data_IF_716729266351
#
_entry.id   IF_716729266351
#
_cell.length_a   1.000
_cell.length_b   1.000
_cell.length_c   1.000
_cell.angle_alpha   90.00
_cell.angle_beta   90.00
_cell.angle_gamma   90.00
#
_symmetry.space_group_name_H-M   'P 1'
#
loop_
_entity.id
_entity.type
_entity.pdbx_description
1 polymer ?
#
# COMPACT_ATOMS: atom_id res chain seq x y z
N UNK A 1 -18.12 14.87 15.17
CA UNK A 1 -16.79 15.87 14.00
C UNK A 1 -17.60 16.34 13.45
N UNK A 2 -17.26 17.52 13.03
CA UNK A 2 -17.83 19.36 12.14
C UNK A 2 -16.90 18.79 10.92
N UNK A 3 -17.10 19.64 10.16
CA UNK A 3 -16.45 20.13 8.74
C UNK A 3 -14.76 20.50 8.90
N UNK A 4 -14.93 21.30 10.03
CA UNK A 4 -13.86 21.99 9.98
C UNK A 4 -12.86 20.85 11.01
N UNK A 5 -12.95 20.29 11.75
CA UNK A 5 -12.34 19.12 12.64
C UNK A 5 -11.85 18.29 11.74
N UNK A 6 -12.44 17.42 10.89
CA UNK A 6 -12.55 17.40 9.37
C UNK A 6 -11.16 17.32 8.34
N UNK A 7 -11.42 18.70 7.79
CA UNK A 7 -10.48 19.19 7.51
C UNK A 7 -9.15 19.85 7.99
N UNK A 8 -8.79 19.94 9.41
CA UNK A 8 -7.94 19.93 10.25
C UNK A 8 -7.49 18.44 10.32
N UNK A 9 -7.85 17.30 10.50
CA UNK A 9 -7.78 16.14 10.65
C UNK A 9 -6.55 15.97 9.11
N UNK A 10 -7.58 16.09 7.70
CA UNK A 10 -7.06 15.81 6.84
C UNK A 10 -6.05 16.43 6.68
N UNK A 11 -5.24 17.98 6.80
CA UNK A 11 -4.28 18.76 7.20
C UNK A 11 -3.21 18.30 7.66
N UNK A 12 -3.54 18.25 8.66
CA UNK A 12 -2.50 17.37 9.27
C UNK A 12 -1.56 16.08 8.64
N UNK A 13 -2.78 15.41 8.52
CA UNK A 13 -2.13 14.15 7.68
C UNK A 13 -1.05 14.45 5.98
N UNK A 14 -1.94 15.30 5.39
CA UNK A 14 -0.93 15.85 4.41
C UNK A 14 0.34 16.12 4.47
N UNK A 15 0.53 16.99 5.80
CA UNK A 15 1.53 17.75 5.74
C UNK A 15 2.33 16.94 6.45
N UNK A 16 1.94 15.42 6.88
CA UNK A 16 2.80 14.06 7.84
C UNK A 16 3.10 13.48 6.26
N UNK A 17 2.22 13.37 5.34
CA UNK A 17 2.72 12.54 3.88
C UNK A 17 3.63 13.13 3.20
N UNK A 18 4.27 14.65 3.35
CA UNK A 18 4.72 15.43 2.55
C UNK A 18 6.28 15.18 3.33
N UNK A 19 6.70 15.66 4.37
CA UNK A 19 7.57 14.72 4.93
C UNK A 19 8.19 13.25 4.86
N UNK A 20 7.18 12.38 4.97
CA UNK A 20 7.28 10.93 4.34
C UNK A 20 8.03 11.16 3.16
N UNK A 21 7.36 11.63 2.16
CA UNK A 21 7.88 11.83 0.75
C UNK A 21 9.25 12.30 1.15
N UNK A 22 9.19 13.38 1.19
CA UNK A 22 11.04 14.37 1.52
C UNK A 22 11.92 12.98 2.46
N UNK A 23 11.19 12.44 3.02
CA UNK A 23 12.68 11.15 3.52
C UNK A 23 12.79 10.33 2.15
N UNK A 24 11.23 9.78 1.92
CA UNK A 24 11.95 8.41 0.52
C UNK A 24 12.26 9.35 -0.86
N UNK A 25 12.28 10.24 -1.04
CA UNK A 25 13.10 11.06 -2.12
C UNK A 25 14.81 11.02 -1.94
N UNK A 26 15.16 10.98 -0.68
CA UNK A 26 16.33 11.08 -0.30
C UNK A 26 17.09 9.76 -0.31
N UNK A 27 16.07 8.48 -0.15
CA UNK A 27 16.45 7.00 -0.54
C UNK A 27 17.29 6.57 -1.56
N UNK A 28 16.11 7.13 -2.72
CA UNK A 28 16.71 6.80 -3.96
C UNK A 28 17.44 7.26 -4.61
N UNK A 29 18.58 7.49 -3.95
CA UNK A 29 19.98 8.32 -4.52
C UNK A 29 21.18 7.15 -3.96
N UNK A 30 20.58 5.91 -3.55
CA UNK A 30 21.42 4.64 -3.91
C UNK A 30 22.64 4.34 -2.24
N UNK A 31 22.13 4.52 -1.40
CA UNK A 31 22.45 4.21 -0.16
C UNK A 31 21.68 4.21 0.44
N UNK A 32 20.75 3.07 0.63
CA UNK A 32 19.90 2.16 1.38
C UNK A 32 20.36 1.22 1.94
N UNK A 33 20.65 0.61 3.16
CA UNK A 33 21.16 -0.29 3.55
C UNK A 33 20.66 -1.15 3.94
N UNK A 34 20.54 -2.13 2.92
CA UNK A 34 19.19 -3.69 3.14
C UNK A 34 19.24 -4.02 4.04
N UNK A 35 18.21 -3.57 5.16
CA UNK A 35 17.89 -5.00 6.37
C UNK A 35 17.14 -5.95 5.41
N UNK A 36 17.78 -7.00 5.44
CA UNK A 36 16.73 -8.29 5.09
C UNK A 36 15.89 -8.26 5.83
N UNK A 37 14.59 -8.07 5.35
CA UNK A 37 13.54 -8.35 6.27
C UNK A 37 13.00 -10.06 5.92
N UNK A 38 13.76 -10.82 6.76
CA UNK A 38 13.33 -12.36 6.96
C UNK A 38 11.60 -11.69 8.02
N UNK A 39 10.60 -11.77 7.02
CA UNK A 39 9.47 -12.06 7.15
C UNK A 39 9.45 -13.29 7.86
N UNK A 40 8.57 -13.60 9.04
CA UNK A 40 8.00 -14.99 9.45
C UNK A 40 7.56 -15.86 8.22
N UNK A 41 7.74 -16.64 7.78
CA UNK A 41 7.10 -17.80 6.99
C UNK A 41 5.83 -17.75 7.06
N UNK A 42 5.19 -17.21 7.86
CA UNK A 42 3.64 -17.46 8.31
C UNK A 42 3.06 -15.96 7.89
N UNK A 43 3.95 -15.14 7.12
CA UNK A 43 3.31 -14.36 5.99
C UNK A 43 2.39 -14.74 5.03
N UNK A 44 3.27 -15.80 4.53
CA UNK A 44 3.12 -16.69 2.92
C UNK A 44 1.31 -17.65 3.48
N UNK A 45 0.97 -18.01 4.77
CA UNK A 45 -0.20 -18.57 5.48
C UNK A 45 -0.80 -17.58 5.78
N UNK A 46 -1.08 -16.26 5.29
CA UNK A 46 -1.99 -15.19 5.95
C UNK A 46 -2.69 -14.61 5.02
N UNK A 47 -3.96 -14.59 5.41
CA UNK A 47 -4.87 -13.94 4.50
C UNK A 47 -5.04 -12.19 4.29
N UNK A 48 -5.10 -11.82 3.41
CA UNK A 48 -5.01 -10.71 2.93
C UNK A 48 -5.83 -9.48 3.92
N UNK A 49 -5.13 -8.93 4.85
CA UNK A 49 -5.43 -7.76 5.63
C UNK A 49 -6.27 -6.94 4.74
N UNK A 50 -7.63 -6.20 5.60
CA UNK A 50 -9.06 -5.46 5.21
C UNK A 50 -7.90 -4.33 4.01
N UNK A 51 -6.79 -3.49 4.54
CA UNK A 51 -6.30 -2.64 4.37
C UNK A 51 -5.57 -2.93 2.42
N UNK A 52 -5.12 -4.16 2.79
CA UNK A 52 -4.19 -5.27 1.64
C UNK A 52 -5.64 -5.04 0.50
N UNK A 53 -6.78 -5.57 0.80
CA UNK A 53 -7.80 -5.98 0.30
C UNK A 53 -8.21 -4.69 -0.37
N UNK A 54 -8.68 -3.38 0.11
CA UNK A 54 -8.77 -2.08 -0.52
C UNK A 54 -7.65 -1.52 -1.52
N UNK A 55 -6.31 -2.05 -0.99
CA UNK A 55 -5.35 -1.76 -2.12
C UNK A 55 -5.27 -2.60 -3.97
N UNK A 56 -6.16 -3.61 -3.20
CA UNK A 56 -6.17 -4.98 -4.16
C UNK A 56 -7.25 -4.59 -4.97
N UNK A 57 -8.47 -3.83 -4.54
CA UNK A 57 -9.40 -3.54 -5.15
C UNK A 57 -8.74 -1.87 -5.96
N UNK A 58 -8.29 -1.31 -5.94
CA UNK A 58 -8.09 -0.43 -6.47
C UNK A 58 -6.71 -0.34 -7.56
N UNK A 59 -6.54 -1.52 -7.72
CA UNK A 59 -4.90 -2.12 -8.45
C UNK A 59 -6.45 -3.08 -9.68
N UNK A 60 -7.29 -3.46 -9.36
CA UNK A 60 -8.33 -3.91 -10.14
C UNK A 60 -8.87 -2.77 -10.99
N UNK A 61 -8.98 -1.25 -10.35
CA UNK A 61 -9.55 -0.49 -11.08
C UNK A 61 -8.31 0.44 -11.91
N UNK A 62 -7.26 0.13 -11.91
CA UNK A 62 -6.42 0.69 -12.83
C UNK A 62 -5.56 1.48 -12.20
N UNK A 63 -5.49 2.00 -11.01
CA UNK A 63 -4.65 3.05 -10.64
C UNK A 63 -3.28 2.70 -10.17
N UNK A 64 -2.38 3.45 -10.33
CA UNK A 64 -1.18 3.41 -10.09
C UNK A 64 -0.84 4.16 -8.35
N UNK A 65 0.64 3.63 -7.78
CA UNK A 65 0.62 3.67 -6.35
C UNK A 65 0.25 4.73 -6.18
N UNK A 66 0.89 6.14 -6.62
CA UNK A 66 0.28 7.64 -6.00
C UNK A 66 -1.14 7.74 -6.16
N UNK A 67 -1.53 7.51 -7.04
CA UNK A 67 -3.03 7.44 -6.97
C UNK A 67 -3.82 6.80 -6.02
N UNK A 68 -3.48 5.59 -5.68
CA UNK A 68 -3.89 4.84 -4.82
C UNK A 68 -3.72 5.52 -2.91
N UNK A 69 -2.06 5.81 -3.00
CA UNK A 69 -2.11 6.93 -1.67
C UNK A 69 -2.59 8.18 -1.63
N UNK A 70 -3.10 8.87 -2.43
CA UNK A 70 -3.62 9.77 -2.43
C UNK A 70 -5.27 9.59 -1.79
N UNK A 71 -6.07 8.35 -2.88
CA UNK A 71 -7.26 8.02 -2.25
C UNK A 71 -7.40 7.35 -1.28
N UNK A 72 -6.58 6.80 -0.69
CA UNK A 72 -6.46 5.98 0.84
C UNK A 72 -5.57 6.94 1.73
N UNK A 73 -5.36 8.08 1.83
CA UNK A 73 -4.22 8.83 2.31
C UNK A 73 -3.04 8.16 2.74
N UNK A 74 -2.05 7.82 2.07
CA UNK A 74 -1.40 6.93 2.32
C UNK A 74 -0.24 7.73 1.54
N UNK A 75 1.29 7.90 1.59
CA UNK A 75 2.74 8.09 0.85
C UNK A 75 2.62 6.29 -0.48
N UNK A 76 2.80 6.77 -1.54
CA UNK A 76 3.13 6.07 -2.99
C UNK A 76 4.11 4.89 -2.21
N UNK A 77 5.33 5.28 -0.98
CA UNK A 77 6.29 4.22 -0.47
C UNK A 77 5.22 3.12 0.53
N UNK A 78 4.41 4.07 1.02
CA UNK A 78 3.42 3.05 2.02
C UNK A 78 2.17 1.99 1.18
N UNK A 79 2.05 2.62 0.25
CA UNK A 79 1.49 1.89 -0.93
C UNK A 79 2.03 0.61 -1.44
N UNK A 80 3.63 1.39 -2.09
CA UNK A 80 4.51 -0.12 -2.54
C UNK A 80 4.51 -1.14 -1.56
N UNK A 81 4.82 -0.80 0.25
CA UNK A 81 4.92 -2.06 1.04
C UNK A 81 3.24 -2.62 1.23
N UNK A 82 2.60 -2.12 1.43
CA UNK A 82 1.04 -2.87 1.03
C UNK A 82 0.76 -3.90 0.03
N UNK A 83 1.39 -3.44 -1.27
CA UNK A 83 1.06 -4.38 -2.55
C UNK A 83 2.59 -5.65 -2.42
N UNK A 84 3.44 -5.69 -2.00
CA UNK A 84 4.32 -6.25 -1.42
C UNK A 84 4.35 -7.09 -0.64
N UNK A 85 3.43 -7.04 0.23
CA UNK A 85 2.83 -7.91 1.21
C UNK A 85 1.65 -8.54 0.92
N UNK A 86 0.95 -8.28 0.31
CA UNK A 86 0.01 -8.56 -0.57
C UNK A 86 0.27 -9.71 -1.74
N UNK A 87 1.39 -9.35 -2.68
CA UNK A 87 1.44 -10.39 -3.23
C UNK A 87 2.23 -11.65 -3.04
N UNK A 88 3.07 -11.22 -1.78
CA UNK A 88 3.52 -12.03 -0.75
C UNK A 88 2.24 -13.44 -0.72
N UNK A 89 1.38 -12.86 0.06
CA UNK A 89 -0.05 -13.37 0.81
C UNK A 89 -0.59 -14.52 -0.37
N UNK A 90 -0.66 -13.50 -1.34
CA UNK A 90 -1.52 -14.04 -2.78
C UNK A 90 -0.92 -14.96 -3.17
N UNK A 91 0.80 -15.25 -2.99
CA UNK A 91 1.68 -15.89 -3.50
C UNK A 91 1.54 -15.78 -5.35
N UNK A 92 1.23 -14.11 -5.61
CA UNK A 92 0.83 -13.75 -6.94
C UNK A 92 2.56 -13.41 -7.00
N UNK A 93 2.67 -13.40 -8.58
CA UNK A 93 4.02 -13.02 -9.20
C UNK A 93 3.92 -11.63 -9.76
N UNK A 94 2.89 -10.92 -9.82
CA UNK A 94 2.85 -9.81 -10.33
C UNK A 94 1.23 -8.87 -10.14
N UNK A 95 1.12 -7.60 -9.88
CA UNK A 95 0.07 -7.56 -9.76
C UNK A 95 -1.29 -8.04 -10.80
N UNK A 96 -1.12 -7.86 -11.83
CA UNK A 96 -2.12 -8.66 -12.78
C UNK A 96 -2.16 -9.66 -11.98
N UNK A 97 -1.81 -11.08 -11.53
CA UNK A 97 -1.73 -11.81 -11.15
C UNK A 97 -2.48 -11.87 -9.78
N UNK A 98 -2.57 -11.18 -9.40
CA UNK A 98 -2.60 -10.52 -7.48
C UNK A 98 -4.36 -10.01 -8.09
N UNK A 99 -4.91 -9.57 -8.71
CA UNK A 99 -5.93 -9.07 -9.13
C UNK A 99 -6.57 -10.19 -9.74
N UNK A 100 -6.15 -11.64 -10.53
CA UNK A 100 -6.65 -12.59 -11.04
C UNK A 100 -7.03 -13.43 -9.61
N UNK A 101 -6.09 -13.50 -8.86
CA UNK A 101 -6.57 -14.45 -7.25
C UNK A 101 -7.53 -13.99 -6.74
N UNK A 102 -7.28 -12.28 -6.49
CA UNK A 102 -8.32 -11.92 -6.12
C UNK A 102 -9.85 -11.85 -6.23
N UNK A 103 -10.34 -11.95 -7.64
CA UNK A 103 -11.58 -12.57 -8.28
C UNK A 103 -11.72 -13.89 -7.82
N UNK A 104 -10.78 -14.49 -7.73
CA UNK A 104 -10.87 -16.12 -7.67
C UNK A 104 -11.52 -16.28 -6.66
N UNK A 105 -10.64 -15.63 -5.87
CA UNK A 105 -11.22 -15.76 -4.24
C UNK A 105 -12.28 -14.85 -3.73
N UNK A 106 -12.59 -14.55 -4.80
CA UNK A 106 -13.90 -13.41 -4.34
C UNK A 106 -13.54 -12.28 -3.24
N UNK A 107 -12.47 -11.91 -3.49
CA UNK A 107 -11.70 -11.16 -2.40
C UNK A 107 -12.07 -9.51 -3.11
N UNK A 108 -12.34 -9.44 -4.30
CA UNK A 108 -12.82 -7.80 -5.23
C UNK A 108 -14.03 -8.33 -6.02
N UNK A 109 -14.51 -7.28 -6.56
CA UNK A 109 -15.41 -7.78 -7.61
C UNK A 109 -15.48 -6.48 -8.42
#
# INVERSE_FOLDING_TARGET
>A
MDAAERKEILSRYMDHQRRFEAVAARRQNGQAEVIPFTGPLRELEQEPTMREIEVLQLISDGLVNREIGTRLFLSEETVKSHVRHLLAKLQARSRAHAVAVGFRRGLIA
#
